data_IF_408005143875
#
_entry.id   IF_408005143875
#
_cell.length_a   1.000
_cell.length_b   1.000
_cell.length_c   1.000
_cell.angle_alpha   90.00
_cell.angle_beta   90.00
_cell.angle_gamma   90.00
#
_symmetry.space_group_name_H-M   'P 1'
#
loop_
_entity.id
_entity.type
_entity.pdbx_description
1 polymer ?
#
# COMPACT_ATOMS: atom_id res chain seq x y z
N UNK A 1 12.70 3.44 -14.21
CA UNK A 1 13.54 3.05 -12.69
C UNK A 1 15.11 4.22 -12.97
N UNK A 2 15.41 4.31 -13.42
CA UNK A 2 16.58 5.28 -13.00
C UNK A 2 16.31 6.66 -12.83
N UNK A 3 14.79 7.34 -13.33
CA UNK A 3 14.63 8.72 -12.89
C UNK A 3 14.09 8.75 -11.72
N UNK A 4 13.78 7.41 -11.32
CA UNK A 4 12.71 7.27 -9.52
C UNK A 4 14.07 7.17 -8.82
N UNK A 5 15.04 7.03 -8.96
CA UNK A 5 16.31 6.99 -8.02
C UNK A 5 17.25 8.37 -7.55
N UNK A 6 16.92 8.82 -9.38
CA UNK A 6 17.95 10.01 -9.60
C UNK A 6 17.10 11.53 -8.89
N UNK A 7 15.84 11.69 -8.79
CA UNK A 7 15.11 12.71 -8.25
C UNK A 7 15.27 13.00 -6.54
N UNK A 8 15.07 11.36 -5.74
CA UNK A 8 15.64 12.00 -4.35
C UNK A 8 16.91 11.92 -3.97
N UNK A 9 17.49 11.53 -5.07
CA UNK A 9 18.88 11.60 -4.86
C UNK A 9 19.47 12.86 -5.07
N UNK A 10 18.87 13.81 -6.17
CA UNK A 10 19.59 14.70 -6.28
C UNK A 10 18.85 15.81 -5.16
N UNK A 11 17.93 15.61 -4.65
CA UNK A 11 17.18 16.68 -3.70
C UNK A 11 18.19 16.07 -2.23
N UNK A 12 18.00 14.99 -2.44
CA UNK A 12 19.18 14.94 -1.07
C UNK A 12 20.61 15.72 -0.99
N UNK A 13 21.51 15.28 -2.31
CA UNK A 13 22.66 15.78 -2.72
C UNK A 13 22.29 17.45 -2.42
N UNK A 14 21.48 18.39 -3.31
CA UNK A 14 21.43 19.72 -3.76
C UNK A 14 20.75 20.22 -1.81
N UNK A 15 20.11 19.72 -1.62
CA UNK A 15 19.92 20.32 0.03
C UNK A 15 21.20 20.07 0.98
N UNK A 16 22.07 18.67 0.90
CA UNK A 16 23.15 18.94 1.94
C UNK A 16 24.11 19.66 1.25
N UNK A 17 24.41 20.28 0.69
CA UNK A 17 25.32 21.15 -0.67
C UNK A 17 25.09 22.38 -0.22
N UNK A 18 23.68 22.65 0.20
CA UNK A 18 23.46 24.01 0.69
C UNK A 18 23.35 24.24 1.92
N UNK A 19 23.09 23.26 2.68
CA UNK A 19 23.27 23.10 4.33
C UNK A 19 24.71 23.26 4.33
N UNK A 20 25.69 22.67 3.75
CA UNK A 20 27.37 22.95 3.79
C UNK A 20 27.88 24.01 3.29
N UNK A 21 27.21 24.66 2.22
CA UNK A 21 28.16 25.60 1.60
C UNK A 21 27.39 27.44 1.86
N UNK A 22 26.45 27.15 2.49
CA UNK A 22 25.71 28.71 2.74
C UNK A 22 24.98 28.86 4.53
N UNK A 23 26.40 29.34 4.95
CA UNK A 23 25.75 29.41 6.56
C UNK A 23 24.89 30.62 7.18
N UNK A 24 24.47 31.20 6.11
CA UNK A 24 23.06 32.19 6.40
C UNK A 24 21.84 31.69 7.08
N UNK A 25 21.66 30.57 6.55
CA UNK A 25 20.23 30.21 6.86
C UNK A 25 20.08 29.97 8.31
N UNK A 26 18.80 30.08 8.75
CA UNK A 26 18.17 30.56 9.66
C UNK A 26 17.58 28.67 10.44
N UNK A 27 17.59 28.51 11.97
CA UNK A 27 17.65 27.38 12.07
C UNK A 27 16.14 26.70 11.93
N UNK A 28 14.96 27.36 11.57
CA UNK A 28 14.16 27.13 11.14
C UNK A 28 14.44 26.34 8.88
N UNK A 29 14.54 27.53 8.43
CA UNK A 29 14.87 26.54 7.07
C UNK A 29 16.47 25.76 7.00
N UNK A 30 16.98 25.76 8.04
CA UNK A 30 18.12 24.17 8.37
C UNK A 30 17.14 22.89 8.69
N UNK A 31 15.98 23.54 9.61
CA UNK A 31 15.36 22.23 10.13
C UNK A 31 14.57 21.87 8.69
N UNK A 32 13.92 22.64 7.70
CA UNK A 32 12.95 21.87 7.20
C UNK A 32 13.98 21.29 5.39
N UNK A 33 15.30 21.76 5.45
CA UNK A 33 15.84 20.99 4.69
C UNK A 33 16.53 19.42 5.14
N UNK A 34 16.87 19.43 6.07
CA UNK A 34 16.71 18.26 6.85
C UNK A 34 15.51 17.04 7.04
N UNK A 35 14.42 17.73 6.90
CA UNK A 35 12.80 17.18 6.74
C UNK A 35 13.10 16.60 5.31
N UNK A 36 13.16 17.86 4.26
CA UNK A 36 13.06 17.14 3.20
C UNK A 36 14.39 15.75 2.82
N UNK A 37 15.66 16.06 3.19
CA UNK A 37 16.27 15.38 3.25
C UNK A 37 16.24 13.63 3.88
N UNK A 38 15.38 13.67 4.75
CA UNK A 38 15.01 12.56 5.74
C UNK A 38 13.96 12.30 4.93
N UNK A 39 13.14 12.60 4.37
CA UNK A 39 11.89 12.68 3.45
C UNK A 39 12.66 11.36 1.93
N UNK A 40 13.34 12.09 1.45
CA UNK A 40 13.89 11.87 0.53
C UNK A 40 14.83 10.73 0.65
N UNK A 41 15.51 10.48 1.71
CA UNK A 41 16.43 9.10 1.90
C UNK A 41 15.58 8.31 2.30
N UNK A 42 14.25 8.15 2.86
CA UNK A 42 13.10 7.54 3.53
C UNK A 42 12.38 6.85 2.12
N UNK A 43 11.82 7.90 1.38
CA UNK A 43 11.41 7.25 -0.28
C UNK A 43 13.03 6.39 -1.13
N UNK A 44 13.62 6.87 -0.95
CA UNK A 44 15.02 5.96 -2.16
C UNK A 44 15.15 4.21 -0.96
N UNK A 45 15.08 4.67 0.14
CA UNK A 45 15.07 3.15 0.63
C UNK A 45 13.90 2.41 0.73
N UNK A 46 12.81 2.96 0.54
CA UNK A 46 11.47 2.08 0.55
C UNK A 46 11.50 1.90 -1.02
N UNK A 47 12.36 2.60 -2.12
CA UNK A 47 12.40 2.13 -3.64
C UNK A 47 13.44 1.35 -3.43
N UNK A 48 14.73 1.08 -3.18
CA UNK A 48 15.29 -0.02 -3.03
C UNK A 48 15.09 -1.22 -2.50
N UNK A 49 14.37 -1.00 -1.33
CA UNK A 49 13.56 -2.37 -1.00
C UNK A 49 12.56 -2.78 -1.75
N UNK A 50 11.52 -1.95 -2.18
CA UNK A 50 10.86 -2.89 -3.39
C UNK A 50 11.52 -3.11 -4.45
N UNK A 51 12.65 -2.55 -5.24
CA UNK A 51 13.01 -3.40 -5.98
C UNK A 51 13.73 -4.93 -5.76
N UNK A 52 14.66 -5.23 -4.32
CA UNK A 52 14.76 -5.91 -3.81
C UNK A 52 13.98 -7.15 -3.73
N UNK A 53 12.82 -6.67 -3.37
CA UNK A 53 11.34 -7.74 -3.17
C UNK A 53 11.45 -8.39 -4.09
N UNK A 54 10.97 -7.32 -5.15
CA UNK A 54 9.82 -7.89 -6.36
C UNK A 54 11.32 -8.52 -7.20
N UNK A 55 12.46 -8.44 -7.24
CA UNK A 55 13.18 -9.62 -8.04
C UNK A 55 13.12 -10.82 -7.44
N UNK A 56 13.17 -10.78 -5.80
CA UNK A 56 13.28 -12.15 -4.74
C UNK A 56 11.81 -12.72 -5.47
N UNK A 57 10.64 -12.10 -5.30
CA UNK A 57 9.41 -12.99 -5.82
C UNK A 57 9.26 -13.72 -7.72
N UNK A 58 9.96 -12.69 -8.31
CA UNK A 58 10.18 -13.24 -9.89
C UNK A 58 11.32 -14.41 -9.84
N UNK A 59 12.50 -13.82 -9.20
CA UNK A 59 13.48 -15.39 -9.36
C UNK A 59 12.92 -16.79 -8.31
N UNK A 60 11.85 -16.29 -7.76
CA UNK A 60 11.44 -17.69 -6.80
C UNK A 60 11.80 -17.71 -5.63
N UNK A 61 12.87 -16.97 -5.22
CA UNK A 61 13.49 -16.92 -4.42
C UNK A 61 12.53 -16.15 -2.31
N UNK A 62 12.07 -15.59 -3.16
CA UNK A 62 11.34 -15.34 -1.97
C UNK A 62 10.71 -16.37 -1.26
N UNK A 63 10.70 -17.18 0.05
CA UNK A 63 10.06 -18.05 0.90
C UNK A 63 8.61 -17.34 1.33
N UNK A 64 7.59 -18.04 0.84
CA UNK A 64 6.55 -17.88 2.08
C UNK A 64 6.24 -19.00 3.24
N UNK A 65 6.01 -18.13 4.02
CA UNK A 65 5.36 -19.20 5.39
C UNK A 65 4.03 -19.61 5.38
N UNK A 66 3.33 -20.73 5.04
CA UNK A 66 2.03 -20.72 5.61
C UNK A 66 1.74 -21.26 6.57
N UNK A 67 0.95 -20.61 7.34
CA UNK A 67 -0.01 -21.31 8.24
C UNK A 67 -1.60 -20.71 8.06
N UNK A 68 -2.18 -21.57 9.16
CA UNK A 68 -3.78 -21.68 9.18
C UNK A 68 -4.03 -20.22 10.28
N UNK A 69 -4.20 -19.23 9.96
CA UNK A 69 -5.06 -18.02 10.35
C UNK A 69 -6.31 -17.76 9.90
N UNK A 70 -6.67 -17.39 11.31
CA UNK A 70 -7.94 -16.31 11.47
C UNK A 70 -8.19 -15.01 10.35
N UNK A 71 -9.06 -15.24 9.30
CA UNK A 71 -9.13 -13.92 8.73
C UNK A 71 -9.15 -12.46 9.59
N UNK A 72 -10.26 -12.69 10.65
CA UNK A 72 -10.78 -11.73 11.75
C UNK A 72 -9.74 -11.46 12.85
N UNK A 73 -9.03 -12.23 13.18
CA UNK A 73 -7.83 -12.01 14.01
C UNK A 73 -6.89 -11.26 13.28
N UNK A 74 -6.36 -11.97 11.84
CA UNK A 74 -5.53 -10.92 11.26
C UNK A 74 -5.80 -9.41 10.57
N UNK A 75 -7.71 -9.32 10.81
CA UNK A 75 -7.66 -7.99 10.25
C UNK A 75 -7.90 -7.18 11.14
N UNK A 76 -8.29 -7.77 12.46
CA UNK A 76 -8.09 -6.96 13.72
C UNK A 76 -7.04 -6.28 14.17
N UNK A 77 -6.02 -7.05 13.66
CA UNK A 77 -4.67 -6.75 14.03
C UNK A 77 -4.52 -5.39 12.86
N UNK A 78 -4.36 -5.88 11.47
CA UNK A 78 -4.31 -4.30 10.85
C UNK A 78 -5.49 -3.48 11.20
N UNK A 79 -6.28 -3.30 11.58
CA UNK A 79 -7.13 -2.37 12.02
C UNK A 79 -6.36 -1.72 12.99
N UNK A 80 -6.03 -2.20 14.25
CA UNK A 80 -5.61 -1.68 15.43
C UNK A 80 -4.18 -0.54 14.63
N UNK A 81 -3.49 -1.19 14.27
CA UNK A 81 -2.44 -0.31 13.96
C UNK A 81 -2.58 0.47 12.85
N UNK A 82 -3.74 0.85 11.99
CA UNK A 82 -3.92 1.40 10.88
C UNK A 82 -5.05 2.30 11.46
N UNK A 83 -5.78 2.16 12.60
CA UNK A 83 -6.42 3.03 13.58
C UNK A 83 -5.68 4.40 14.25
N UNK A 84 -4.51 3.97 14.25
CA UNK A 84 -3.58 5.12 14.73
C UNK A 84 -2.75 5.95 13.67
N UNK A 85 -2.79 5.60 12.04
CA UNK A 85 -2.52 6.68 11.03
C UNK A 85 -3.77 7.42 10.40
N UNK A 86 -5.13 6.73 10.76
CA UNK A 86 -6.04 7.02 9.52
C UNK A 86 -7.15 8.23 10.88
N UNK A 87 -7.03 9.81 10.92
CA UNK A 87 -7.31 10.41 11.85
C UNK A 87 -8.36 11.14 11.03
N UNK A 88 -9.07 12.06 11.88
CA UNK A 88 -10.40 12.89 11.42
C UNK A 88 -9.80 13.72 10.36
N UNK A 89 -10.26 14.34 9.30
CA UNK A 89 -11.59 14.03 9.25
C UNK A 89 -12.29 12.60 8.63
N UNK A 90 -11.30 11.75 8.72
CA UNK A 90 -11.67 10.18 8.04
C UNK A 90 -12.11 9.57 9.10
N UNK A 91 -13.27 8.83 8.15
CA UNK A 91 -13.75 7.58 9.16
C UNK A 91 -13.22 6.20 9.27
N UNK A 92 -12.31 5.82 10.23
CA UNK A 92 -11.85 4.01 9.73
C UNK A 92 -13.08 2.89 10.12
N UNK A 93 -13.52 2.51 9.47
CA UNK A 93 -14.47 1.41 9.75
C UNK A 93 -14.34 -0.04 9.55
N UNK A 94 -14.67 -0.95 10.84
CA UNK A 94 -14.88 -2.07 10.44
C UNK A 94 -16.07 -2.70 9.97
N UNK A 95 -15.82 -3.77 8.70
CA UNK A 95 -17.24 -4.54 7.88
C UNK A 95 -16.54 -5.71 7.99
N UNK A 96 -16.55 -6.62 9.12
CA UNK A 96 -16.20 -7.79 9.62
C UNK A 96 -17.56 -8.57 9.40
N UNK A 97 -18.07 -9.80 8.92
CA UNK A 97 -19.20 -10.88 9.67
C UNK A 97 -19.16 -11.13 10.80
N UNK A 98 -19.85 -11.70 11.13
CA UNK A 98 -19.90 -12.19 12.82
C UNK A 98 -19.01 -13.45 13.11
N UNK A 99 -19.43 -14.44 11.92
CA UNK A 99 -18.39 -15.43 12.01
C UNK A 99 -17.10 -15.16 11.08
N UNK A 100 -16.28 -16.32 11.44
CA UNK A 100 -15.23 -16.16 11.03
C UNK A 100 -14.23 -17.48 10.09
N UNK A 101 -13.52 -17.23 9.19
CA UNK A 101 -12.90 -18.31 8.32
C UNK A 101 -11.36 -18.45 8.41
N UNK A 102 -10.95 -19.68 8.61
CA UNK A 102 -9.69 -19.74 8.16
C UNK A 102 -9.32 -19.93 6.99
N UNK A 103 -7.97 -19.52 6.83
CA UNK A 103 -6.90 -19.14 4.92
C UNK A 103 -5.34 -19.72 5.62
N UNK A 104 -4.97 -20.64 4.75
CA UNK A 104 -3.56 -20.98 4.47
C UNK A 104 -3.00 -19.66 3.84
N UNK A 105 -1.79 -18.82 4.37
CA UNK A 105 -1.81 -17.89 3.75
C UNK A 105 0.04 -17.42 4.69
N UNK A 106 0.84 -16.91 4.12
CA UNK A 106 1.15 -16.05 4.78
C UNK A 106 1.07 -15.06 5.42
N UNK A 107 0.78 -14.81 6.93
CA UNK A 107 0.48 -13.19 7.41
C UNK A 107 0.77 -12.25 7.17
N UNK A 108 2.11 -12.39 7.83
CA UNK A 108 3.23 -10.91 6.82
C UNK A 108 3.15 -10.72 5.76
N UNK A 109 2.94 -11.54 4.67
CA UNK A 109 2.60 -10.92 3.31
C UNK A 109 1.02 -10.35 3.12
N UNK A 110 0.05 -11.30 3.75
CA UNK A 110 -1.07 -10.68 3.27
C UNK A 110 -1.21 -9.71 4.30
N UNK A 111 -0.65 -9.52 5.23
CA UNK A 111 -0.55 -7.69 6.23
C UNK A 111 -0.33 -6.61 5.04
N UNK A 112 1.16 -7.57 4.32
CA UNK A 112 1.87 -5.86 3.59
C UNK A 112 0.45 -5.62 2.77
N UNK A 113 -0.12 -6.98 1.66
CA UNK A 113 -0.81 -6.35 0.65
C UNK A 113 -2.55 -5.45 1.50
N UNK A 114 -2.85 -5.85 2.55
CA UNK A 114 -3.30 -4.66 3.23
C UNK A 114 -3.42 -3.66 3.82
N UNK A 115 -2.00 -3.49 4.07
CA UNK A 115 -1.53 -2.15 4.24
C UNK A 115 -0.52 -1.35 3.23
N UNK A 116 -1.06 -1.57 2.42
CA UNK A 116 -0.74 -1.12 0.69
C UNK A 116 -2.20 -0.59 0.55
N UNK A 117 -3.25 -1.25 0.50
CA UNK A 117 -4.64 -1.05 -0.06
C UNK A 117 -4.71 -0.06 0.93
N UNK A 118 -4.56 0.23 2.61
CA UNK A 118 -4.62 1.00 3.41
C UNK A 118 -4.18 2.37 2.95
N UNK A 119 -2.99 2.10 2.75
CA UNK A 119 -2.40 3.22 2.96
C UNK A 119 -2.41 3.98 1.25
N UNK A 120 -2.91 2.93 -0.15
CA UNK A 120 -3.39 3.89 -1.22
C UNK A 120 -4.93 4.77 -0.43
N UNK A 121 -6.04 4.36 -0.25
CA UNK A 121 -7.12 4.50 0.94
C UNK A 121 -6.75 5.99 1.66
N UNK A 122 -5.89 5.91 2.26
CA UNK A 122 -5.61 6.76 3.61
C UNK A 122 -4.93 8.30 2.92
N UNK A 123 -4.17 7.88 1.42
CA UNK A 123 -3.79 8.70 0.40
C UNK A 123 -4.76 9.69 -0.35
N UNK A 124 -5.15 8.82 -0.58
CA UNK A 124 -6.70 9.64 -1.78
C UNK A 124 -7.50 9.71 -1.34
N UNK A 125 -7.86 9.46 -0.33
CA UNK A 125 -8.91 9.97 0.61
C UNK A 125 -8.81 11.05 1.78
N UNK A 126 -9.54 12.42 1.03
CA UNK A 126 -9.21 13.66 1.99
C UNK A 126 -10.47 13.46 3.18
N UNK A 127 -11.58 13.25 3.16
CA UNK A 127 -12.90 13.42 3.62
C UNK A 127 -13.78 11.90 3.41
N UNK A 128 -14.41 11.64 4.13
CA UNK A 128 -15.44 10.27 3.78
C UNK A 128 -15.03 9.30 5.00
N UNK A 129 -14.65 8.08 4.31
CA UNK A 129 -14.67 6.74 4.93
C UNK A 129 -13.53 5.81 4.70
N UNK A 130 -13.07 5.10 5.06
CA UNK A 130 -12.11 4.29 4.83
C UNK A 130 -12.93 2.48 5.56
N UNK A 131 -12.95 1.80 4.96
CA UNK A 131 -13.87 0.73 5.38
C UNK A 131 -12.69 -0.82 5.26
N UNK A 132 -12.43 -1.30 6.47
CA UNK A 132 -11.35 -2.63 6.08
C UNK A 132 -12.62 -3.90 6.07
N UNK A 133 -13.12 -4.39 5.56
CA UNK A 133 -13.56 -5.49 5.71
C UNK A 133 -13.36 -7.53 5.24
N UNK A 134 -13.51 -8.32 5.30
CA UNK A 134 -14.09 -9.12 4.59
C UNK A 134 -15.75 -9.99 4.39
N UNK A 135 -15.85 -10.78 3.05
CA UNK A 135 -16.97 -11.57 2.84
C UNK A 135 -16.64 -12.57 2.15
N UNK A 136 -17.19 -13.52 2.34
CA UNK A 136 -17.09 -15.14 1.71
C UNK A 136 -18.48 -15.37 0.76
N UNK A 137 -18.41 -15.44 -0.88
CA UNK A 137 -19.38 -15.28 -1.64
C UNK A 137 -20.01 -16.53 -1.89
N UNK A 138 -21.12 -16.97 -1.43
CA UNK A 138 -22.04 -18.33 -1.28
C UNK A 138 -21.21 -19.16 -2.35
N UNK A 139 -20.84 -20.44 -1.79
CA UNK A 139 -20.37 -21.95 -3.28
C UNK A 139 -19.23 -21.47 -4.11
N UNK A 140 -18.63 -20.30 -3.79
CA UNK A 140 -17.10 -19.70 -4.03
C UNK A 140 -15.87 -20.38 -3.82
N UNK A 141 -16.07 -21.10 -2.13
CA UNK A 141 -14.82 -21.75 -1.51
C UNK A 141 -13.79 -20.56 -1.23
N UNK A 142 -14.46 -19.35 -1.59
CA UNK A 142 -13.19 -18.39 -1.73
C UNK A 142 -13.34 -16.92 -0.24
N UNK A 143 -12.30 -16.46 0.25
CA UNK A 143 -12.34 -14.76 1.39
C UNK A 143 -12.39 -13.81 0.51
N UNK A 144 -12.80 -12.74 0.39
CA UNK A 144 -12.88 -11.77 -0.09
C UNK A 144 -11.87 -10.92 0.68
N UNK A 145 -10.96 -10.22 1.36
CA UNK A 145 -10.73 -9.21 1.94
C UNK A 145 -10.32 -8.20 1.16
N UNK A 146 -11.26 -6.90 1.54
CA UNK A 146 -11.02 -5.63 1.00
C UNK A 146 -10.87 -4.51 1.81
N UNK A 147 -10.22 -3.57 0.91
CA UNK A 147 -10.42 -2.26 1.51
C UNK A 147 -11.23 -1.16 0.35
N UNK A 148 -12.60 -0.50 0.95
CA UNK A 148 -13.17 0.24 0.50
C UNK A 148 -12.73 1.85 0.90
N UNK A 149 -12.46 2.76 0.08
CA UNK A 149 -12.92 4.14 0.26
C UNK A 149 -13.51 4.92 -0.42
N UNK A 150 -13.74 6.56 0.07
CA UNK A 150 -14.69 7.41 -0.47
C UNK A 150 -14.09 8.68 -0.88
N UNK A 151 -12.79 8.46 -1.43
CA UNK A 151 -11.87 9.14 -2.13
C UNK A 151 -12.28 9.42 -3.65
N UNK A 152 -11.19 9.87 -4.43
CA UNK A 152 -10.78 10.41 -5.75
C UNK A 152 -11.63 9.49 -6.50
N UNK A 153 -11.25 8.44 -6.41
CA UNK A 153 -11.53 7.08 -7.51
C UNK A 153 -10.58 6.76 -8.68
N UNK A 154 -10.70 5.82 -9.61
CA UNK A 154 -9.57 5.74 -10.60
C UNK A 154 -10.38 5.32 -11.71
N UNK A 155 -10.45 6.53 -12.44
CA UNK A 155 -10.80 6.49 -14.22
C UNK A 155 -10.82 4.96 -14.77
N UNK A 156 -11.87 4.55 -15.24
CA UNK A 156 -11.90 3.29 -15.81
C UNK A 156 -10.64 3.21 -16.99
N UNK A 157 -10.26 4.24 -17.50
CA UNK A 157 -9.07 3.91 -18.62
C UNK A 157 -7.58 4.04 -17.55
N UNK A 158 -7.75 4.48 -16.51
CA UNK A 158 -6.42 3.73 -15.68
C UNK A 158 -6.46 2.52 -14.79
N UNK A 159 -7.43 1.92 -14.47
CA UNK A 159 -7.57 0.80 -13.99
C UNK A 159 -6.66 -0.29 -14.20
N UNK A 160 -6.32 -0.36 -15.36
CA UNK A 160 -5.59 -1.68 -15.62
C UNK A 160 -3.94 -1.26 -15.26
N UNK A 161 -3.33 0.41 -15.26
CA UNK A 161 -1.98 0.82 -15.57
C UNK A 161 -2.08 0.49 -13.94
N UNK A 162 -2.53 0.97 -13.31
CA UNK A 162 -2.52 1.04 -11.83
C UNK A 162 -1.26 -0.33 -10.83
N UNK A 163 -2.02 -1.40 -11.62
CA UNK A 163 -1.25 -2.48 -11.46
C UNK A 163 0.44 -2.41 -12.13
N UNK A 164 0.82 -1.85 -13.01
CA UNK A 164 2.06 -1.78 -13.71
C UNK A 164 3.29 -1.14 -13.02
N UNK A 165 4.03 -1.87 -13.12
CA UNK A 165 5.56 -0.91 -12.31
C UNK A 165 5.43 -0.03 -12.64
N UNK A 166 5.91 1.53 -11.86
CA UNK A 166 6.43 1.94 -11.91
C UNK A 166 5.26 3.12 -12.30
N UNK A 167 3.73 2.59 -12.10
CA UNK A 167 2.94 3.37 -12.60
C UNK A 167 2.58 4.41 -11.29
N UNK A 168 2.62 5.91 -12.02
CA UNK A 168 1.92 7.12 -11.19
C UNK A 168 1.08 7.88 -11.47
N UNK A 169 -0.33 7.83 -11.31
CA UNK A 169 -1.19 9.45 -11.54
C UNK A 169 -0.80 10.70 -11.93
N UNK A 170 0.34 10.75 -11.47
CA UNK A 170 0.77 11.94 -11.14
C UNK A 170 2.43 12.05 -10.91
N UNK A 171 3.10 12.93 -11.53
CA UNK A 171 4.63 12.72 -10.83
C UNK A 171 5.05 13.42 -9.52
N UNK A 172 3.75 14.07 -9.54
CA UNK A 172 4.12 14.64 -7.99
C UNK A 172 3.23 13.85 -6.77
N UNK A 173 2.79 12.62 -7.23
CA UNK A 173 2.06 11.56 -6.07
C UNK A 173 3.35 10.60 -5.42
N UNK A 174 3.25 11.37 -4.24
CA UNK A 174 4.26 10.53 -3.34
C UNK A 174 4.11 8.52 -3.48
N UNK A 175 5.45 8.26 -3.10
CA UNK A 175 5.50 6.82 -3.71
C UNK A 175 6.19 6.57 -5.29
N UNK A 176 6.65 5.22 -5.30
CA UNK A 176 7.14 4.47 -5.89
C UNK A 176 6.56 3.79 -7.21
N UNK A 177 5.34 3.87 -6.94
CA UNK A 177 4.45 2.63 -8.20
C UNK A 177 4.87 1.14 -8.27
N UNK A 178 5.13 0.49 -6.91
CA UNK A 178 5.71 -0.77 -7.22
C UNK A 178 4.81 -1.71 -6.48
N UNK A 179 4.04 -0.56 -5.54
CA UNK A 179 2.88 -1.65 -4.16
C UNK A 179 2.44 -2.34 -4.66
N UNK A 180 1.13 -2.04 -5.65
CA UNK A 180 0.15 -2.76 -6.41
C UNK A 180 0.70 -3.44 -7.40
N UNK A 181 2.14 -3.70 -8.00
CA UNK A 181 2.12 -5.12 -8.84
C UNK A 181 2.71 -6.06 -7.61
N UNK A 182 3.92 -5.03 -6.59
CA UNK A 182 4.24 -6.61 -5.34
C UNK A 182 3.03 -6.74 -5.14
N UNK A 183 1.79 -6.23 -4.59
CA UNK A 183 0.73 -6.89 -4.18
C UNK A 183 -0.05 -7.83 -5.01
N UNK A 184 0.14 -7.60 -6.19
CA UNK A 184 -0.27 -8.91 -7.32
C UNK A 184 0.35 -10.25 -7.42
N UNK A 185 1.61 -9.59 -7.34
CA UNK A 185 2.60 -11.14 -6.91
C UNK A 185 2.58 -11.54 -5.68
N UNK A 186 2.15 -11.31 -4.38
CA UNK A 186 2.09 -11.55 -3.33
C UNK A 186 0.81 -12.27 -3.27
N UNK A 187 -0.45 -12.06 -3.77
CA UNK A 187 -1.58 -12.67 -4.08
C UNK A 187 -1.59 -13.76 -4.82
N UNK A 188 -1.13 -14.09 -6.23
CA UNK A 188 -0.74 -15.14 -6.88
C UNK A 188 0.12 -16.26 -5.97
N UNK A 189 0.86 -15.52 -5.46
CA UNK A 189 1.83 -16.73 -4.56
C UNK A 189 0.92 -17.40 -3.77
N UNK A 190 -0.02 -16.91 -3.35
CA UNK A 190 -0.89 -17.40 -1.94
C UNK A 190 -2.45 -17.92 -2.58
N UNK A 191 -1.59 -18.37 -4.16
CA UNK A 191 -3.10 -18.94 -4.74
C UNK A 191 -4.43 -18.11 -5.08
N UNK A 192 -3.83 -16.67 -4.72
CA UNK A 192 -5.11 -15.89 -5.37
C UNK A 192 -5.20 -15.20 -6.44
N UNK A 193 -5.78 -14.04 -6.23
CA UNK A 193 -5.69 -12.51 -6.71
C UNK A 193 -6.21 -11.63 -6.48
N UNK A 194 -5.90 -10.32 -7.00
CA UNK A 194 -6.60 -8.90 -6.83
C UNK A 194 -7.90 -8.40 -7.67
N UNK A 195 -8.84 -8.19 -7.32
CA UNK A 195 -9.84 -7.42 -7.84
C UNK A 195 -9.85 -5.44 -7.43
N UNK A 196 -10.12 -5.11 -8.80
CA UNK A 196 -10.32 -3.26 -8.26
C UNK A 196 -11.79 -3.12 -8.61
N UNK A 197 -12.61 -2.51 -7.86
CA UNK A 197 -14.07 -1.99 -8.39
C UNK A 197 -13.62 -0.25 -7.99
N UNK A 198 -13.97 0.76 -8.71
CA UNK A 198 -13.17 2.29 -8.69
C UNK A 198 -14.38 2.85 -9.49
N UNK A 199 -14.73 3.90 -9.04
CA UNK A 199 -15.73 5.32 -9.88
C UNK A 199 -15.06 6.35 -10.12
N UNK A 200 -14.65 7.28 -10.58
CA UNK A 200 -14.16 8.59 -10.24
C UNK A 200 -15.13 9.31 -9.92
N UNK A 201 -14.70 9.78 -8.51
CA UNK A 201 -15.04 10.91 -7.44
C UNK A 201 -15.70 10.10 -6.69
N UNK A 202 -15.63 8.54 -6.48
CA UNK A 202 -17.24 7.82 -5.70
C UNK A 202 -15.82 7.10 -4.82
N UNK A 203 -14.82 6.55 -5.42
CA UNK A 203 -14.10 5.66 -4.26
C UNK A 203 -13.53 4.98 -4.91
N UNK A 204 -12.71 3.82 -4.87
CA UNK A 204 -12.31 2.79 -4.72
C UNK A 204 -12.24 1.22 -3.44
N UNK A 205 -13.04 -0.09 -4.28
CA UNK A 205 -12.23 -1.06 -3.66
C UNK A 205 -11.35 -2.31 -4.05
N UNK A 206 -10.28 -2.09 -3.42
CA UNK A 206 -9.78 -2.57 -3.53
C UNK A 206 -9.55 -4.28 -2.98
N UNK A 207 -9.86 -5.40 -3.20
CA UNK A 207 -9.94 -6.82 -2.75
C UNK A 207 -8.96 -7.79 -3.02
N UNK A 208 -8.44 -8.25 -2.34
CA UNK A 208 -7.50 -9.40 -2.47
C UNK A 208 -8.41 -11.14 -2.15
N UNK A 209 -8.34 -11.59 -3.06
CA UNK A 209 -9.60 -12.71 -3.08
C UNK A 209 -8.20 -14.46 -2.92
N UNK A 210 -8.64 -14.81 -1.70
CA UNK A 210 -7.67 -15.99 -1.36
C UNK A 210 -8.55 -17.34 -1.51
N UNK A 211 -8.46 -18.56 -1.35
CA UNK A 211 -8.83 -19.83 -1.36
C UNK A 211 -9.35 -19.79 -0.08
N UNK A 212 -10.76 -20.43 0.81
CA UNK A 212 -10.83 -21.06 2.14
C UNK A 212 -10.16 -21.98 2.71
N UNK A 213 -9.93 -22.13 3.30
CA UNK A 213 -9.49 -23.78 4.01
C UNK A 213 -11.21 -24.71 4.62
N UNK A 214 -11.25 -25.64 3.65
CA UNK A 214 -12.63 -26.25 4.19
C UNK A 214 -12.75 -26.39 5.90
#
# INVERSE_FOLDING_TARGET
>A
MSHEIRTPLNAIVGFSDMLANEPEFSDAERQEFVDIINTNTKLLLKLVGDILELSRIESGNLSFTFQHESVRKLLDDVYQTHSLLIHPPLQFVKDFPVWDVQVDVDSMRLTQVLTNFLNNANKFTETGSIRLGYCCPPGTGEVHLYVEDTGVGIPHSEQKMIFERFYKRSEFSQGVGLGLSICVLIAEKMGGRIELRSEEGRGSRFTVILPCVE
#
